data_IF_060253358675
#
_entry.id   IF_060253358675
#
_cell.length_a   1.000
_cell.length_b   1.000
_cell.length_c   1.000
_cell.angle_alpha   90.00
_cell.angle_beta   90.00
_cell.angle_gamma   90.00
#
_symmetry.space_group_name_H-M   'P 1'
#
loop_
_entity.id
_entity.type
_entity.pdbx_description
1 polymer ?
#
# COMPACT_ATOMS: atom_id res chain seq x y z
N UNK A 1 1.63 -20.91 -37.33
CA UNK A 1 1.35 -19.48 -36.75
C UNK A 1 -0.75 -19.36 -36.04
N UNK A 2 -1.05 -19.96 -34.82
CA UNK A 2 -2.50 -19.69 -34.45
C UNK A 2 -2.59 -18.06 -34.66
N UNK A 3 -3.47 -17.83 -35.53
CA UNK A 3 -4.20 -16.28 -35.71
C UNK A 3 -5.00 -16.04 -34.42
N UNK A 4 -4.62 -15.53 -33.28
CA UNK A 4 -5.39 -14.91 -32.27
C UNK A 4 -6.19 -13.77 -32.83
N UNK A 5 -7.13 -13.85 -33.00
CA UNK A 5 -7.81 -12.94 -33.07
C UNK A 5 -8.04 -11.98 -31.37
N UNK A 6 -7.47 -10.99 -31.29
CA UNK A 6 -7.59 -10.15 -30.02
C UNK A 6 -9.53 -9.86 -30.12
N UNK A 7 -9.78 -10.58 -29.00
CA UNK A 7 -11.56 -10.01 -28.69
C UNK A 7 -11.87 -8.60 -28.01
N UNK A 8 -10.48 -8.59 -27.10
CA UNK A 8 -11.17 -7.02 -26.50
C UNK A 8 -9.41 -6.15 -26.62
N UNK A 9 -9.39 -4.55 -27.15
CA UNK A 9 -8.55 -3.64 -27.01
C UNK A 9 -8.77 -2.89 -25.88
N UNK A 10 -7.03 -2.48 -25.47
CA UNK A 10 -6.87 -0.88 -24.45
C UNK A 10 -8.44 -0.16 -24.47
N UNK A 11 -8.81 0.04 -26.01
CA UNK A 11 -9.70 1.02 -26.00
C UNK A 11 -10.75 0.45 -25.11
N UNK A 12 -11.26 -0.76 -25.90
CA UNK A 12 -12.11 -1.86 -24.98
C UNK A 12 -12.54 -1.77 -23.19
N UNK A 13 -11.00 -2.15 -23.16
CA UNK A 13 -10.90 -1.92 -21.29
C UNK A 13 -11.30 -0.22 -21.24
N UNK A 14 -11.03 0.65 -21.45
CA UNK A 14 -10.87 2.15 -21.36
C UNK A 14 -12.00 2.34 -21.16
N UNK A 15 -13.26 2.24 -22.05
CA UNK A 15 -14.40 1.97 -22.51
C UNK A 15 -15.33 1.65 -21.24
N UNK A 16 -14.81 0.30 -20.76
CA UNK A 16 -15.69 -0.38 -20.22
C UNK A 16 -15.01 0.40 -18.30
N UNK A 17 -13.70 0.53 -18.02
CA UNK A 17 -13.71 1.22 -16.45
C UNK A 17 -14.34 2.52 -17.05
N UNK A 18 -14.57 3.39 -17.83
CA UNK A 18 -15.15 4.34 -17.58
C UNK A 18 -17.02 4.23 -17.61
N UNK A 19 -17.53 3.43 -17.96
CA UNK A 19 -18.71 2.70 -17.41
C UNK A 19 -18.86 2.69 -15.77
N UNK A 20 -17.73 1.75 -15.46
CA UNK A 20 -17.76 1.35 -14.46
C UNK A 20 -17.46 2.20 -13.05
N UNK A 21 -16.71 2.82 -13.35
CA UNK A 21 -16.11 4.11 -12.32
C UNK A 21 -17.47 5.01 -12.26
N UNK A 22 -18.24 4.73 -12.67
CA UNK A 22 -19.84 5.64 -12.68
C UNK A 22 -20.56 4.49 -12.21
N UNK A 23 -20.14 3.45 -11.41
CA UNK A 23 -21.58 2.32 -11.17
C UNK A 23 -20.47 1.82 -9.80
N UNK A 24 -21.12 0.63 -9.09
CA UNK A 24 -20.54 -0.20 -7.89
C UNK A 24 -19.56 -0.80 -8.07
N UNK A 25 -18.46 -0.77 -7.04
CA UNK A 25 -17.12 -0.65 -6.64
C UNK A 25 -16.32 -2.17 -6.84
N UNK A 26 -17.23 -2.45 -7.40
CA UNK A 26 -17.02 -4.18 -7.84
C UNK A 26 -15.63 -4.55 -8.67
N UNK A 27 -14.68 -5.19 -7.76
CA UNK A 27 -13.58 -5.57 -9.03
C UNK A 27 -13.48 -6.34 -9.65
N UNK A 28 -13.00 -6.72 -11.15
CA UNK A 28 -13.11 -6.70 -12.47
C UNK A 28 -13.65 -7.08 -13.32
N UNK A 29 -13.49 -7.29 -14.77
CA UNK A 29 -14.07 -6.45 -15.90
C UNK A 29 -14.74 -7.76 -16.11
N UNK A 30 -14.52 -8.61 -16.66
CA UNK A 30 -15.51 -9.70 -17.04
C UNK A 30 -16.12 -10.96 -15.93
N UNK A 31 -16.09 -10.35 -14.84
CA UNK A 31 -16.69 -10.87 -13.88
C UNK A 31 -16.16 -10.92 -12.30
N UNK A 32 -16.56 -10.39 -11.15
CA UNK A 32 -15.84 -10.68 -9.56
C UNK A 32 -14.58 -10.86 -9.49
N UNK A 33 -13.47 -9.86 -9.35
CA UNK A 33 -12.30 -10.38 -9.34
C UNK A 33 -12.24 -11.60 -7.63
N UNK A 34 -13.09 -11.19 -6.77
CA UNK A 34 -12.77 -12.24 -5.59
C UNK A 34 -13.42 -13.76 -5.86
N UNK A 35 -14.29 -13.90 -6.65
CA UNK A 35 -15.34 -14.51 -7.53
C UNK A 35 -13.87 -15.39 -8.68
N UNK A 36 -13.31 -14.75 -9.20
CA UNK A 36 -12.32 -15.88 -9.96
C UNK A 36 -11.33 -16.23 -8.93
N UNK A 37 -10.53 -15.37 -7.79
CA UNK A 37 -9.78 -15.83 -6.94
C UNK A 37 -10.52 -16.93 -6.18
N UNK A 38 -11.62 -17.34 -5.57
CA UNK A 38 -11.86 -18.35 -5.17
C UNK A 38 -11.78 -19.14 -5.94
N UNK A 39 -12.38 -19.17 -7.27
CA UNK A 39 -12.89 -20.71 -8.09
C UNK A 39 -11.55 -20.70 -8.71
N UNK A 40 -10.24 -20.17 -8.59
CA UNK A 40 -8.98 -20.32 -9.41
C UNK A 40 -8.16 -20.50 -9.24
N UNK A 41 -7.87 -19.24 -7.60
CA UNK A 41 -6.58 -19.48 -7.21
C UNK A 41 -5.73 -17.86 -8.00
N UNK A 42 -6.29 -17.64 -8.75
CA UNK A 42 -5.75 -16.53 -9.27
C UNK A 42 -6.66 -15.38 -9.65
N UNK A 43 -6.43 -14.18 -10.08
CA UNK A 43 -7.84 -13.21 -10.99
C UNK A 43 -7.53 -13.19 -12.46
N UNK A 44 -6.87 -13.73 -13.11
CA UNK A 44 -6.34 -14.12 -14.33
C UNK A 44 -8.48 -14.02 -15.40
N UNK A 45 -9.14 -14.94 -14.72
CA UNK A 45 -10.75 -15.19 -15.27
C UNK A 45 -11.51 -13.75 -15.29
N UNK A 46 -10.98 -12.70 -13.95
CA UNK A 46 -11.82 -11.69 -13.89
C UNK A 46 -11.20 -10.43 -15.43
N UNK A 47 -10.40 -10.64 -15.94
CA UNK A 47 -9.76 -9.67 -16.84
C UNK A 47 -9.66 -10.30 -18.24
N UNK A 48 -9.51 -9.62 -19.54
CA UNK A 48 -9.13 -9.30 -20.16
C UNK A 48 -7.37 -9.56 -20.72
N UNK A 49 -7.10 -9.95 -21.86
CA UNK A 49 -5.09 -10.57 -21.77
C UNK A 49 -4.63 -9.22 -22.00
N UNK A 50 -4.92 -7.86 -22.45
CA UNK A 50 -4.39 -6.54 -22.61
C UNK A 50 -4.14 -5.79 -21.22
N UNK A 51 -5.34 -6.61 -20.04
CA UNK A 51 -4.36 -6.14 -19.15
C UNK A 51 -3.87 -7.10 -18.23
N UNK A 52 -3.30 -8.29 -18.65
CA UNK A 52 -2.52 -9.47 -18.15
C UNK A 52 -1.24 -9.06 -18.34
N UNK A 53 -0.81 -8.43 -19.33
CA UNK A 53 0.69 -8.52 -19.93
C UNK A 53 0.60 -6.95 -20.51
N UNK A 54 1.87 -6.52 -20.22
CA UNK A 54 2.60 -5.69 -20.00
C UNK A 54 2.41 -5.55 -22.05
N UNK A 55 3.01 -6.39 -22.40
CA UNK A 55 3.59 -6.94 -24.18
C UNK A 55 1.91 -6.71 -24.87
N UNK A 56 0.93 -7.35 -24.41
CA UNK A 56 -0.46 -7.27 -24.84
C UNK A 56 -0.94 -5.89 -25.24
N UNK A 57 -0.53 -5.37 -23.60
CA UNK A 57 -1.35 -3.66 -23.59
C UNK A 57 0.21 -3.11 -24.95
N UNK A 58 1.21 -3.02 -25.01
CA UNK A 58 1.95 -1.84 -25.44
C UNK A 58 2.29 -2.53 -27.27
N UNK A 59 1.34 -3.68 -27.52
CA UNK A 59 1.08 -4.47 -28.95
C UNK A 59 2.72 -4.82 -29.11
N UNK A 60 3.53 -5.59 -28.33
CA UNK A 60 4.83 -6.07 -28.80
C UNK A 60 6.16 -4.98 -28.27
N UNK A 61 5.95 -3.90 -28.18
CA UNK A 61 6.66 -2.71 -27.50
C UNK A 61 7.82 -2.73 -26.26
N UNK A 62 7.13 -3.53 -25.37
CA UNK A 62 7.45 -3.65 -24.36
C UNK A 62 7.19 -4.84 -23.90
N UNK A 63 8.15 -5.60 -22.92
CA UNK A 63 8.22 -6.50 -21.89
C UNK A 63 8.74 -6.97 -21.22
N UNK A 64 8.51 -7.88 -19.83
CA UNK A 64 8.93 -8.10 -18.57
C UNK A 64 10.81 -8.03 -18.62
N UNK A 65 11.35 -7.31 -18.26
CA UNK A 65 12.37 -7.11 -18.38
C UNK A 65 13.09 -5.73 -18.76
N UNK A 66 12.39 -5.15 -19.80
CA UNK A 66 12.66 -3.95 -20.03
C UNK A 66 12.49 -2.77 -19.21
N UNK A 67 13.42 -1.66 -19.30
CA UNK A 67 13.01 -0.34 -18.58
C UNK A 67 12.02 0.95 -19.31
N UNK A 68 11.34 1.11 -18.30
CA UNK A 68 10.35 2.50 -18.71
C UNK A 68 11.20 4.08 -18.67
N UNK A 69 11.92 4.11 -19.70
CA UNK A 69 12.77 5.89 -19.78
C UNK A 69 11.55 6.68 -20.21
N UNK A 70 12.34 8.28 -20.41
CA UNK A 70 12.14 8.88 -21.31
C UNK A 70 12.23 8.84 -22.89
N UNK A 71 12.65 7.72 -22.98
CA UNK A 71 12.50 7.50 -24.61
C UNK A 71 11.14 6.70 -25.24
N UNK A 72 10.90 5.99 -23.90
CA UNK A 72 9.42 4.73 -24.05
C UNK A 72 8.68 5.07 -23.43
N UNK A 73 8.26 5.93 -22.15
CA UNK A 73 7.10 6.20 -21.17
C UNK A 73 5.75 6.73 -22.35
N UNK A 74 5.77 7.05 -23.36
CA UNK A 74 4.46 7.53 -24.08
C UNK A 74 4.16 6.44 -24.40
N UNK A 75 4.54 5.12 -24.08
CA UNK A 75 4.08 4.29 -24.34
C UNK A 75 2.84 3.85 -23.42
N UNK A 76 3.29 4.23 -22.13
CA UNK A 76 2.54 4.09 -20.80
C UNK A 76 2.36 4.66 -19.99
N UNK A 77 1.91 6.13 -20.91
CA UNK A 77 1.47 7.46 -19.61
C UNK A 77 0.20 6.88 -19.12
N UNK A 78 -0.36 6.29 -20.00
CA UNK A 78 -2.17 6.49 -19.20
C UNK A 78 -2.07 5.54 -18.21
N UNK A 79 -1.23 4.72 -17.60
CA UNK A 79 -0.28 3.73 -16.36
C UNK A 79 0.02 4.48 -15.52
N UNK A 80 0.58 5.93 -15.26
CA UNK A 80 1.26 6.48 -14.60
C UNK A 80 0.21 7.48 -14.44
N UNK A 81 0.47 7.61 -12.69
CA UNK A 81 0.34 9.18 -12.45
C UNK A 81 1.17 10.38 -12.93
N UNK A 82 0.46 11.63 -12.99
CA UNK A 82 0.95 12.47 -13.72
C UNK A 82 2.72 13.11 -13.09
N UNK A 83 2.62 12.86 -11.75
CA UNK A 83 3.78 13.32 -11.34
C UNK A 83 4.73 12.11 -11.83
N UNK A 84 4.70 10.83 -11.87
CA UNK A 84 5.74 9.43 -11.92
C UNK A 84 5.80 9.50 -13.59
N UNK A 85 5.01 10.11 -14.20
CA UNK A 85 5.44 10.43 -15.67
C UNK A 85 6.30 11.10 -16.31
N UNK A 86 5.67 12.57 -15.08
CA UNK A 86 7.16 13.66 -15.16
C UNK A 86 8.36 13.67 -14.69
N UNK A 87 8.19 12.99 -13.54
CA UNK A 87 9.76 12.41 -13.23
C UNK A 87 10.29 11.69 -14.17
N UNK A 88 9.87 10.35 -15.12
CA UNK A 88 10.34 9.51 -15.93
C UNK A 88 10.86 10.33 -17.13
N UNK A 89 9.66 11.91 -17.53
CA UNK A 89 10.28 12.15 -19.03
C UNK A 89 11.27 13.31 -19.07
N UNK A 90 11.34 13.81 -17.41
CA UNK A 90 12.02 15.33 -17.08
C UNK A 90 13.19 15.28 -15.99
N UNK A 91 13.34 14.06 -15.04
CA UNK A 91 13.92 13.98 -14.04
C UNK A 91 14.69 12.79 -13.99
N UNK A 92 14.88 11.74 -15.71
CA UNK A 92 15.75 10.82 -15.67
C UNK A 92 15.23 9.60 -14.70
N UNK A 93 13.54 9.56 -13.70
CA UNK A 93 13.32 8.13 -13.48
C UNK A 93 13.19 7.37 -14.32
N UNK A 94 13.86 5.93 -13.91
CA UNK A 94 13.67 4.52 -14.51
C UNK A 94 12.70 4.18 -13.62
N UNK A 95 11.90 2.80 -14.37
CA UNK A 95 11.85 1.70 -13.83
C UNK A 95 11.42 0.48 -14.68
N UNK A 96 11.98 -0.96 -13.82
CA UNK A 96 12.07 -1.89 -14.46
C UNK A 96 10.43 -2.88 -14.43
N UNK A 97 10.58 -3.02 -15.69
CA UNK A 97 8.91 -4.08 -15.83
C UNK A 97 9.24 -5.35 -15.54
N UNK A 98 8.30 -6.02 -15.01
CA UNK A 98 8.27 -7.28 -14.30
C UNK A 98 7.41 -8.06 -14.90
N UNK A 99 7.16 -9.30 -14.59
CA UNK A 99 5.60 -10.07 -15.12
C UNK A 99 4.76 -9.84 -14.03
N UNK A 100 3.56 -9.84 -14.38
CA UNK A 100 2.75 -9.59 -13.55
C UNK A 100 2.61 -10.79 -12.68
N UNK A 101 2.41 -11.04 -11.27
CA UNK A 101 2.26 -11.29 -10.17
C UNK A 101 0.94 -11.98 -10.46
N UNK A 102 0.38 -12.88 -10.38
CA UNK A 102 -1.07 -13.64 -10.77
C UNK A 102 -1.32 -14.78 -9.62
N UNK A 103 -0.32 -15.13 -9.10
CA UNK A 103 -0.24 -15.95 -7.93
C UNK A 103 -1.31 -15.18 -6.37
N UNK A 104 -1.83 -15.43 -5.70
CA UNK A 104 -2.45 -14.43 -5.30
C UNK A 104 -1.89 -14.79 -3.86
N UNK A 105 -1.54 -15.70 -3.52
CA UNK A 105 -0.50 -16.61 -2.65
C UNK A 105 0.67 -15.67 -2.27
N UNK A 106 1.12 -14.92 -3.54
CA UNK A 106 2.15 -13.93 -3.56
C UNK A 106 2.25 -12.38 -3.04
N UNK A 107 0.87 -12.07 -3.60
CA UNK A 107 0.51 -10.90 -3.11
C UNK A 107 -0.07 -9.87 -2.02
N UNK A 108 -0.12 -11.17 -0.54
CA UNK A 108 -1.01 -10.93 0.61
C UNK A 108 -0.28 -12.13 1.37
N UNK A 109 -0.27 -12.13 2.56
CA UNK A 109 -0.36 -12.94 3.57
C UNK A 109 -1.31 -14.06 3.18
N UNK A 110 -0.78 -15.29 3.51
CA UNK A 110 -1.49 -16.42 3.57
C UNK A 110 -2.89 -16.47 4.66
N UNK A 111 -2.72 -16.41 5.49
CA UNK A 111 -3.48 -16.39 6.58
C UNK A 111 -4.42 -15.35 6.49
N UNK A 112 -3.94 -13.87 6.01
CA UNK A 112 -4.77 -12.40 5.81
C UNK A 112 -5.75 -13.23 4.76
N UNK A 113 -5.45 -13.65 3.80
CA UNK A 113 -6.37 -13.95 2.27
C UNK A 113 -7.11 -15.11 2.99
N UNK A 114 -7.01 -16.23 3.48
CA UNK A 114 -7.74 -17.37 4.23
C UNK A 114 -9.05 -16.62 4.94
N UNK A 115 -8.48 -15.44 6.04
CA UNK A 115 -9.17 -14.77 6.73
C UNK A 115 -10.29 -14.12 5.97
N UNK A 116 -9.96 -13.37 4.87
CA UNK A 116 -10.46 -12.69 4.12
C UNK A 116 -11.85 -13.98 3.37
N UNK A 117 -11.49 -14.39 3.04
CA UNK A 117 -12.02 -15.23 2.13
C UNK A 117 -13.54 -15.71 3.28
N UNK A 118 -12.78 -16.55 4.29
CA UNK A 118 -13.54 -17.09 5.04
C UNK A 118 -14.22 -16.16 6.12
N UNK A 119 -14.29 -14.94 6.31
CA UNK A 119 -14.87 -14.01 6.99
C UNK A 119 -15.74 -12.92 6.05
N UNK A 120 -15.60 -13.15 4.55
CA UNK A 120 -16.41 -12.62 4.02
C UNK A 120 -18.07 -12.13 4.33
N UNK A 121 -18.03 -10.81 4.26
CA UNK A 121 -20.09 -10.87 4.42
C UNK A 121 -20.33 -10.95 6.15
N UNK A 122 -18.94 -10.93 7.13
CA UNK A 122 -18.97 -10.81 8.61
C UNK A 122 -18.90 -9.44 9.02
N UNK A 123 -18.64 -8.73 8.28
CA UNK A 123 -18.36 -6.88 8.59
C UNK A 123 -19.66 -6.01 8.03
N UNK A 124 -19.63 -4.93 9.04
CA UNK A 124 -20.65 -4.05 9.11
C UNK A 124 -19.74 -2.60 9.96
N UNK A 125 -20.49 -1.37 9.19
CA UNK A 125 -19.99 -0.10 10.47
C UNK A 125 -21.25 -0.24 11.59
N UNK A 126 -20.69 0.21 12.52
CA UNK A 126 -21.62 0.09 13.82
C UNK A 126 -22.27 1.97 13.65
N UNK A 127 -23.04 2.01 14.66
CA UNK A 127 -23.35 3.58 14.75
C UNK A 127 -22.62 4.45 14.47
N UNK A 128 -21.06 4.18 15.07
CA UNK A 128 -20.12 5.35 15.14
C UNK A 128 -19.43 5.34 14.07
N UNK A 129 -19.49 4.55 13.12
CA UNK A 129 -18.94 3.93 11.24
C UNK A 129 -17.46 3.37 11.95
N UNK A 130 -16.92 2.85 13.09
CA UNK A 130 -16.46 1.60 13.36
C UNK A 130 -16.58 0.11 12.27
N UNK A 131 -15.46 -0.37 11.54
CA UNK A 131 -16.15 -1.79 11.42
C UNK A 131 -15.89 -2.80 12.54
N UNK A 132 -17.21 -3.55 12.41
CA UNK A 132 -17.30 -4.32 13.57
C UNK A 132 -17.57 -5.72 12.82
N UNK A 133 -17.81 -6.96 13.55
CA UNK A 133 -18.72 -8.15 13.31
C UNK A 133 -20.34 -8.13 13.03
N UNK A 134 -20.57 -8.84 12.62
CA UNK A 134 -22.43 -8.35 12.48
C UNK A 134 -22.88 -8.47 13.93
N UNK A 135 -22.00 -9.12 15.06
CA UNK A 135 -22.65 -8.82 16.71
C UNK A 135 -22.04 -8.21 17.17
N UNK A 136 -21.45 -6.83 16.38
CA UNK A 136 -21.09 -5.54 17.31
C UNK A 136 -19.52 -5.97 17.82
N UNK A 137 -18.94 -7.11 17.52
CA UNK A 137 -17.44 -7.02 17.94
C UNK A 137 -16.77 -6.31 17.25
N UNK A 138 -15.17 -6.18 17.97
CA UNK A 138 -13.87 -6.01 17.02
C UNK A 138 -13.97 -7.13 15.61
N UNK A 139 -13.51 -6.60 14.79
CA UNK A 139 -13.01 -7.11 13.58
C UNK A 139 -12.06 -8.27 13.50
N UNK A 140 -12.34 -9.62 12.96
CA UNK A 140 -12.16 -10.77 13.27
C UNK A 140 -11.14 -11.59 12.07
N UNK A 141 -10.20 -10.25 11.62
CA UNK A 141 -9.13 -10.55 10.86
C UNK A 141 -9.47 -10.73 9.49
N UNK A 142 -8.46 -10.76 8.80
CA UNK A 142 -8.85 -10.27 6.52
C UNK A 142 -9.40 -9.26 6.14
N UNK A 143 -9.46 -9.01 4.87
CA UNK A 143 -9.95 -8.06 4.33
C UNK A 143 -11.29 -7.61 5.38
N UNK A 144 -11.92 -6.91 5.72
CA UNK A 144 -13.37 -6.51 5.97
C UNK A 144 -14.85 -6.52 4.74
N UNK A 145 -14.17 -5.74 3.71
CA UNK A 145 -15.01 -5.76 2.19
C UNK A 145 -14.44 -5.84 1.23
N UNK A 146 -14.15 -7.15 1.06
CA UNK A 146 -13.88 -7.87 -0.33
C UNK A 146 -14.14 -7.13 -1.48
N UNK A 147 -15.87 -7.27 -1.17
CA UNK A 147 -16.88 -6.56 -2.62
C UNK A 147 -17.03 -5.27 -1.99
N UNK A 148 -16.36 -4.29 -1.67
CA UNK A 148 -16.27 -3.26 -1.23
C UNK A 148 -17.41 -2.43 -2.36
N UNK A 149 -18.15 -1.76 -1.81
CA UNK A 149 -19.24 -1.25 -2.36
C UNK A 149 -19.17 0.93 -2.97
N UNK A 150 -17.84 0.95 -1.90
CA UNK A 150 -17.78 2.54 -1.88
C UNK A 150 -16.46 2.76 -1.45
N UNK A 151 -16.04 3.91 -1.62
CA UNK A 151 -14.71 3.98 -1.23
C UNK A 151 -14.07 4.26 0.51
N UNK A 152 -15.34 4.42 0.70
CA UNK A 152 -15.09 4.27 2.64
C UNK A 152 -15.10 3.16 3.09
N UNK A 153 -15.61 1.88 2.38
CA UNK A 153 -15.20 -0.18 2.97
C UNK A 153 -13.69 -0.39 1.81
N UNK A 154 -13.60 0.56 0.95
CA UNK A 154 -12.47 0.39 0.32
C UNK A 154 -11.09 0.07 1.59
N UNK A 155 -11.33 1.85 1.72
CA UNK A 155 -9.87 2.61 2.54
C UNK A 155 -10.04 2.33 3.83
N UNK A 156 -11.09 1.99 4.27
CA UNK A 156 -11.60 1.09 6.00
C UNK A 156 -10.55 -0.30 5.69
N UNK A 157 -10.59 -1.46 4.65
CA UNK A 157 -9.74 -2.03 4.75
C UNK A 157 -8.29 -2.30 4.53
N UNK A 158 -7.34 -0.42 4.02
CA UNK A 158 -6.02 -0.52 4.40
C UNK A 158 -5.82 -0.07 6.19
N UNK A 159 -7.01 0.49 6.30
CA UNK A 159 -6.66 1.50 8.03
C UNK A 159 -7.10 0.29 8.48
N UNK A 160 -7.75 -0.87 8.97
CA UNK A 160 -8.05 -2.28 10.05
C UNK A 160 -6.56 -2.96 9.56
N UNK A 161 -5.79 -2.97 9.28
CA UNK A 161 -4.82 -3.75 9.03
C UNK A 161 -3.76 -3.31 8.13
N UNK A 162 -2.42 -2.33 8.71
CA UNK A 162 -1.24 -2.01 7.80
C UNK A 162 -0.69 -3.28 7.77
N UNK A 163 0.02 -3.65 6.45
CA UNK A 163 1.53 -5.13 6.40
C UNK A 163 0.62 -6.25 6.30
N UNK A 164 -0.70 -6.22 6.66
CA UNK A 164 -1.91 -7.53 6.78
C UNK A 164 -1.15 -8.56 7.75
N UNK A 165 -0.52 -8.18 8.41
CA UNK A 165 0.34 -9.48 9.56
C UNK A 165 -0.25 -8.80 10.68
N UNK A 166 -0.36 -9.99 11.97
CA UNK A 166 -0.35 -9.46 13.13
C UNK A 166 0.06 -8.64 13.73
N UNK A 167 1.34 -8.91 13.56
CA UNK A 167 2.46 -7.98 13.97
C UNK A 167 3.38 -8.39 12.61
N UNK A 168 4.75 -6.81 11.98
CA UNK A 168 5.85 -6.79 11.62
C UNK A 168 6.34 -5.70 12.14
N UNK A 169 7.50 -5.84 10.84
CA UNK A 169 8.74 -5.27 11.05
C UNK A 169 9.02 -4.39 10.50
N UNK A 170 9.27 -3.36 10.22
CA UNK A 170 10.04 -2.46 9.00
C UNK A 170 11.81 -2.12 9.29
N UNK A 171 12.77 -2.61 8.13
CA UNK A 171 13.87 -1.59 8.55
C UNK A 171 14.12 -0.87 7.50
N UNK A 172 14.31 0.26 8.15
CA UNK A 172 14.07 1.43 7.30
C UNK A 172 15.16 2.22 6.90
N UNK A 173 15.54 2.89 5.97
CA UNK A 173 16.66 3.57 5.97
C UNK A 173 16.21 4.68 4.83
N UNK A 174 15.87 5.77 5.87
CA UNK A 174 15.04 7.29 5.32
C UNK A 174 16.22 8.09 4.57
N UNK A 175 16.45 8.95 3.97
CA UNK A 175 16.81 9.99 2.71
C UNK A 175 16.59 11.29 3.13
N UNK A 176 16.71 12.34 3.58
CA UNK A 176 15.33 13.72 2.92
C UNK A 176 16.28 14.44 2.04
N UNK A 177 16.23 14.63 0.78
CA UNK A 177 16.52 15.30 -0.50
C UNK A 177 16.25 16.48 -0.11
N UNK A 178 17.27 17.66 -0.15
CA UNK A 178 17.05 18.91 -0.45
C UNK A 178 16.53 19.29 -2.17
N UNK A 179 16.02 20.19 -2.38
CA UNK A 179 15.38 20.65 -3.85
C UNK A 179 17.30 20.70 -5.19
N UNK A 180 17.96 20.89 -4.54
CA UNK A 180 19.12 20.44 -5.56
C UNK A 180 19.63 19.19 -5.92
N UNK A 181 19.44 18.09 -5.00
CA UNK A 181 19.19 16.36 -5.15
C UNK A 181 20.01 16.17 -4.21
N UNK A 182 20.61 17.26 -3.13
CA UNK A 182 21.50 16.60 -2.11
C UNK A 182 20.89 16.09 -0.81
N UNK A 183 21.40 14.70 -0.33
CA UNK A 183 21.08 13.88 1.08
C UNK A 183 21.46 15.00 2.40
N UNK A 184 20.06 16.01 2.85
CA UNK A 184 20.73 16.78 3.67
C UNK A 184 20.19 16.01 5.36
N UNK A 185 19.48 14.81 5.19
CA UNK A 185 19.31 14.49 6.83
C UNK A 185 19.25 12.80 6.27
N UNK A 186 19.77 11.74 7.09
CA UNK A 186 19.76 10.20 6.75
C UNK A 186 19.43 9.71 8.21
N UNK A 187 18.08 8.98 7.98
CA UNK A 187 18.15 7.95 9.77
C UNK A 187 18.41 6.17 8.85
N UNK A 188 18.41 5.74 10.07
CA UNK A 188 18.85 4.48 10.18
C UNK A 188 17.33 3.88 11.40
N UNK A 189 16.18 3.64 10.95
CA UNK A 189 15.19 3.58 11.72
C UNK A 189 14.38 2.02 11.92
N UNK A 190 14.04 1.29 12.65
CA UNK A 190 12.64 0.53 12.97
C UNK A 190 11.56 0.88 13.46
N UNK A 191 9.72 0.24 12.53
CA UNK A 191 9.17 0.64 12.66
C UNK A 191 8.12 -0.46 12.75
N UNK A 192 7.88 -1.18 14.08
CA UNK A 192 7.22 -2.65 14.49
C UNK A 192 5.54 -2.10 14.35
N UNK A 193 4.71 -2.98 14.50
CA UNK A 193 3.26 -2.96 14.17
C UNK A 193 3.05 -3.98 14.88
N UNK A 194 2.06 -4.22 15.95
CA UNK A 194 1.71 -5.20 16.10
C UNK A 194 -0.11 -5.00 16.66
N UNK A 195 -1.13 -5.73 16.21
CA UNK A 195 -2.55 -5.89 15.77
C UNK A 195 -2.86 -6.52 17.17
N UNK A 196 -3.91 -5.42 18.17
CA UNK A 196 -4.24 -6.33 19.32
C UNK A 196 -6.05 -7.27 18.57
N UNK A 197 -6.18 -6.93 17.93
CA UNK A 197 -7.96 -7.06 17.22
C UNK A 197 -6.99 -7.73 15.64
N UNK A 198 -8.50 -8.54 15.41
CA UNK A 198 -8.51 -9.33 13.87
C UNK A 198 -6.99 -9.78 13.66
N UNK A 199 -6.90 -10.58 15.04
CA UNK A 199 -5.20 -11.25 14.77
C UNK A 199 -5.79 -12.77 14.07
N UNK A 200 -5.01 -13.42 13.03
CA UNK A 200 -4.93 -14.63 12.08
C UNK A 200 -4.32 -15.56 12.20
N UNK A 201 -2.83 -15.40 13.00
CA UNK A 201 -1.79 -16.13 13.42
C UNK A 201 -1.72 -16.06 14.98
N UNK A 202 -1.43 -14.84 15.53
CA UNK A 202 -1.15 -15.34 17.20
C UNK A 202 -2.32 -15.62 17.68
N UNK A 203 -2.12 -16.46 19.07
CA UNK A 203 -3.20 -16.79 19.80
C UNK A 203 -4.29 -16.15 19.96
N UNK A 204 -5.52 -16.35 19.64
CA UNK A 204 -6.80 -15.74 19.96
C UNK A 204 -6.76 -15.07 19.14
N UNK A 205 -8.32 -14.20 18.23
CA UNK A 205 -8.94 -13.27 17.63
C UNK A 205 -8.45 -11.97 18.08
N UNK A 206 -8.75 -11.57 19.59
CA UNK A 206 -8.34 -10.62 19.95
C UNK A 206 -7.26 -11.12 21.39
N UNK A 207 -6.55 -9.90 21.81
CA UNK A 207 -5.20 -9.85 22.75
C UNK A 207 -6.00 -9.42 24.23
N UNK A 208 -6.51 -10.48 25.36
CA UNK A 208 -7.52 -10.45 25.69
C UNK A 208 -7.06 -9.43 27.08
N UNK A 209 -7.69 -7.95 26.72
CA UNK A 209 -8.09 -7.38 27.79
C UNK A 209 -7.43 -5.64 27.12
N UNK A 210 -7.25 -5.78 25.70
CA UNK A 210 -6.83 -4.80 24.36
C UNK A 210 -7.79 -4.98 23.59
N UNK A 211 -9.01 -5.07 23.60
CA UNK A 211 -9.95 -5.22 22.54
C UNK A 211 -10.12 -3.57 22.03
N UNK A 212 -10.13 -2.93 22.69
CA UNK A 212 -10.42 -1.72 22.64
C UNK A 212 -9.45 -0.77 21.94
N UNK A 213 -8.30 -1.51 21.19
CA UNK A 213 -7.30 -1.12 20.24
C UNK A 213 -7.21 -1.86 19.11
N UNK A 214 -6.90 -0.93 18.08
CA UNK A 214 -6.92 -1.25 16.92
C UNK A 214 -5.36 -1.79 16.66
N UNK A 215 -4.40 -1.46 16.64
CA UNK A 215 -3.15 -1.42 16.83
C UNK A 215 -2.09 -0.65 17.77
N UNK A 216 -0.87 -1.26 18.28
CA UNK A 216 0.40 -0.63 18.35
C UNK A 216 1.21 -0.55 17.77
N UNK A 217 1.68 0.47 17.92
CA UNK A 217 2.96 0.86 16.84
C UNK A 217 4.25 1.44 17.05
N UNK A 218 5.18 1.28 16.72
CA UNK A 218 6.24 1.54 17.10
C UNK A 218 7.37 2.24 16.23
N UNK A 219 8.22 3.50 16.50
CA UNK A 219 9.24 3.85 15.82
C UNK A 219 10.19 4.24 16.54
N UNK A 220 11.51 3.59 16.09
CA UNK A 220 12.90 3.63 17.01
C UNK A 220 13.97 3.88 16.06
N UNK A 221 15.00 5.19 16.45
CA UNK A 221 16.03 5.10 15.52
C UNK A 221 17.01 4.76 16.28
N UNK A 222 18.47 4.18 14.95
CA UNK A 222 19.05 3.47 15.48
C UNK A 222 20.45 4.75 15.05
N UNK A 223 20.34 5.31 14.23
CA UNK A 223 21.69 6.20 13.93
C UNK A 223 20.83 7.09 13.01
N UNK A 224 21.36 8.81 12.89
CA UNK A 224 22.98 9.25 13.45
C UNK A 224 22.56 8.85 15.30
N UNK A 225 23.68 9.08 15.12
CA UNK A 225 23.97 9.02 16.88
C UNK A 225 23.16 10.28 17.91
N UNK A 226 23.19 11.07 17.05
CA UNK A 226 22.21 12.19 17.50
C UNK A 226 20.70 12.31 17.69
N UNK A 227 20.17 11.33 17.27
CA UNK A 227 18.92 10.62 17.45
C UNK A 227 18.72 9.22 18.30
N UNK A 228 20.22 8.50 18.03
CA UNK A 228 20.14 7.02 18.55
C UNK A 228 19.14 6.91 19.93
N UNK A 229 18.27 5.99 19.59
CA UNK A 229 17.91 5.18 20.79
C UNK A 229 16.24 6.49 21.23
N UNK A 230 16.19 7.64 20.29
CA UNK A 230 15.25 7.87 20.41
C UNK A 230 13.83 7.04 20.15
N UNK A 231 12.60 6.92 20.78
CA UNK A 231 11.77 5.78 19.80
C UNK A 231 10.30 6.36 20.55
N UNK A 232 9.45 5.86 19.82
CA UNK A 232 8.02 6.18 19.89
C UNK A 232 6.93 5.30 20.08
N UNK A 233 5.97 5.35 21.09
CA UNK A 233 5.30 4.04 20.91
C UNK A 233 3.73 5.16 20.59
N UNK A 234 3.26 4.34 19.60
CA UNK A 234 1.74 5.30 19.18
C UNK A 234 0.61 4.36 19.59
N UNK A 235 -0.46 4.22 19.90
CA UNK A 235 -1.69 3.33 20.38
C UNK A 235 -2.94 3.62 19.79
N UNK A 236 -3.48 3.21 18.81
CA UNK A 236 -4.05 3.35 18.40
C UNK A 236 -5.34 2.66 19.08
N UNK A 237 -6.94 3.51 19.00
CA UNK A 237 -7.69 3.09 19.69
C UNK A 237 -8.18 2.31 18.56
N UNK A 238 -9.56 1.31 18.86
CA UNK A 238 -10.04 0.62 17.90
C UNK A 238 -11.53 1.78 17.22
N UNK A 239 -11.84 2.79 18.05
CA UNK A 239 -12.72 4.29 17.72
C UNK A 239 -12.10 4.95 17.08
N UNK A 240 -12.18 5.04 15.83
CA UNK A 240 -11.82 5.31 14.42
C UNK A 240 -11.96 6.68 14.07
N UNK A 241 -13.41 7.67 15.26
CA UNK A 241 -13.32 8.67 15.61
C UNK A 241 -12.09 9.27 16.63
N UNK A 242 -11.41 8.97 17.06
CA UNK A 242 -10.47 9.43 18.02
C UNK A 242 -9.07 8.91 17.48
N UNK A 243 -8.00 9.66 17.91
CA UNK A 243 -6.76 10.09 18.11
C UNK A 243 -6.03 9.58 18.47
N UNK A 244 -4.89 8.68 17.73
CA UNK A 244 -3.86 7.61 18.75
C UNK A 244 -3.11 8.52 19.76
N UNK A 245 -3.09 7.80 20.57
CA UNK A 245 -2.21 8.65 21.92
C UNK A 245 -0.74 8.28 21.32
N UNK A 246 0.22 8.92 21.39
CA UNK A 246 1.59 9.37 20.96
C UNK A 246 2.53 9.30 22.41
N UNK A 247 3.22 8.35 22.60
CA UNK A 247 4.60 8.61 23.70
C UNK A 247 5.87 8.69 23.12
N UNK A 248 6.87 9.38 23.48
CA UNK A 248 8.15 9.58 22.84
C UNK A 248 9.21 9.53 24.25
N UNK A 249 10.03 8.78 23.86
CA UNK A 249 11.38 8.68 24.74
C UNK A 249 12.46 9.45 24.07
N UNK A 250 13.19 10.00 24.28
CA UNK A 250 14.41 10.91 24.06
C UNK A 250 15.56 10.60 25.34
N UNK A 251 16.69 10.12 24.31
CA UNK A 251 17.24 9.86 25.51
C UNK A 251 17.87 11.02 26.31
N UNK A 252 18.45 12.07 25.72
CA UNK A 252 19.26 13.21 26.28
C UNK A 252 18.50 13.50 27.53
N UNK A 253 17.02 13.35 27.72
CA UNK A 253 16.32 13.93 28.52
C UNK A 253 16.01 12.49 29.87
N UNK A 254 16.33 11.27 29.32
CA UNK A 254 15.72 9.77 29.81
C UNK A 254 13.99 9.90 30.28
N UNK A 255 13.74 10.37 29.81
CA UNK A 255 12.11 10.56 29.74
C UNK A 255 11.18 10.49 29.20
N UNK A 256 9.68 10.01 29.26
CA UNK A 256 8.83 9.58 28.52
C UNK A 256 8.36 10.63 28.82
N UNK A 257 7.38 10.91 27.65
CA UNK A 257 6.52 12.03 27.44
C UNK A 257 5.30 11.50 26.31
N UNK A 258 3.77 11.94 27.03
CA UNK A 258 2.92 12.17 26.13
C UNK A 258 2.80 13.38 25.25
N UNK A 259 3.14 12.92 23.97
CA UNK A 259 3.03 14.23 23.00
C UNK A 259 1.53 14.45 22.03
N UNK A 260 1.75 16.41 21.82
CA UNK A 260 0.00 16.27 22.14
C UNK A 260 -0.33 15.92 20.09
N UNK A 261 -1.85 15.75 20.14
CA UNK A 261 -1.99 14.87 18.74
C UNK A 261 -1.99 15.11 17.33
N UNK A 262 -0.94 16.94 17.41
CA UNK A 262 -0.95 17.58 16.41
C UNK A 262 0.31 17.13 15.57
N UNK A 263 1.15 16.10 16.66
CA UNK A 263 2.64 16.16 16.53
C UNK A 263 2.57 14.84 15.32
N UNK A 264 1.27 14.21 15.09
CA UNK A 264 1.91 13.43 13.94
C UNK A 264 1.77 13.94 12.46
N UNK A 265 1.24 15.42 12.35
CA UNK A 265 1.62 15.65 11.00
C UNK A 265 2.93 16.83 11.03
N UNK A 266 3.73 16.71 12.38
CA UNK A 266 5.50 16.97 12.18
C UNK A 266 6.42 15.85 12.08
N UNK A 267 7.73 15.87 11.73
CA UNK A 267 8.61 15.27 11.86
C UNK A 267 8.72 14.57 13.38
N UNK A 268 8.81 13.49 13.56
CA UNK A 268 9.65 12.56 14.42
C UNK A 268 10.97 13.05 15.26
N UNK A 269 11.35 13.32 14.26
CA UNK A 269 13.22 13.73 14.43
C UNK A 269 12.95 14.76 13.34
N UNK A 270 14.31 15.81 13.98
CA UNK A 270 14.63 17.27 13.17
C UNK A 270 14.96 16.76 11.49
N UNK A 271 13.97 17.40 10.66
CA UNK A 271 14.49 17.41 9.65
C UNK A 271 14.25 16.06 8.78
N UNK A 272 13.66 15.16 9.18
CA UNK A 272 12.80 13.90 8.51
C UNK A 272 11.30 14.69 7.79
N UNK A 273 11.37 13.83 6.70
CA UNK A 273 9.85 13.91 5.66
C UNK A 273 8.97 12.82 5.80
N UNK A 274 9.40 12.27 7.02
CA UNK A 274 8.41 11.00 7.14
C UNK A 274 7.24 11.48 8.63
N UNK A 275 6.14 11.62 8.17
CA UNK A 275 5.40 11.99 9.47
C UNK A 275 4.29 10.68 9.23
N UNK A 276 3.73 10.53 10.94
CA UNK A 276 3.07 9.64 11.26
C UNK A 276 1.79 9.20 10.32
N UNK A 277 1.18 9.99 10.16
CA UNK A 277 -0.44 10.70 8.97
C UNK A 277 -0.10 9.74 7.58
N UNK A 278 1.31 10.06 7.25
CA UNK A 278 1.73 9.01 5.77
C UNK A 278 1.70 7.67 5.74
N UNK A 279 1.90 6.98 7.03
CA UNK A 279 1.62 5.42 7.09
C UNK A 279 1.28 5.01 6.24
N UNK A 280 1.52 4.00 5.43
CA UNK A 280 0.63 2.98 4.72
C UNK A 280 -0.40 3.96 3.74
N UNK A 281 -0.36 5.12 3.74
CA UNK A 281 -1.80 6.43 2.84
C UNK A 281 -2.83 5.66 3.73
N UNK A 282 -2.89 5.85 4.95
CA UNK A 282 -3.90 5.39 6.49
C UNK A 282 -3.45 5.67 7.77
N UNK A 283 -2.41 6.40 8.02
CA UNK A 283 -1.82 6.75 9.12
C UNK A 283 -2.28 7.48 10.16
N UNK A 284 -3.85 7.75 9.63
CA UNK A 284 -4.60 8.69 10.69
C UNK A 284 -6.14 7.48 10.63
N UNK A 285 -6.32 7.64 11.95
CA UNK A 285 -8.33 6.99 11.85
C UNK A 285 -9.37 7.02 11.07
N UNK A 286 -9.99 6.02 10.92
CA UNK A 286 -10.57 6.13 9.31
C UNK A 286 -11.53 7.28 8.85
N UNK A 287 -11.81 8.33 10.42
CA UNK A 287 -13.05 9.23 10.01
C UNK A 287 -12.66 10.92 10.50
N UNK A 288 -10.58 10.64 10.79
CA UNK A 288 -10.18 11.48 10.53
C UNK A 288 -10.04 12.74 9.34
N UNK A 289 -10.22 11.60 8.02
CA UNK A 289 -10.38 12.30 6.97
C UNK A 289 -11.76 12.36 6.18
N UNK A 290 -12.84 12.72 5.66
CA UNK A 290 -14.07 12.38 5.36
C UNK A 290 -14.27 12.41 3.47
N UNK A 291 -15.53 11.98 3.44
CA UNK A 291 -15.90 12.17 1.96
C UNK A 291 -14.84 11.55 0.74
N UNK A 292 -14.53 9.66 1.52
CA UNK A 292 -14.02 8.99 0.59
C UNK A 292 -15.29 8.40 -0.90
N UNK A 293 -14.47 9.06 -1.85
CA UNK A 293 -15.12 8.76 -3.32
C UNK A 293 -14.10 8.16 -4.15
N UNK A 294 -14.64 7.22 -5.06
CA UNK A 294 -13.95 6.13 -5.88
C UNK A 294 -14.09 7.24 -7.02
N UNK A 295 -13.12 8.24 -7.59
CA UNK A 295 -12.83 9.05 -8.44
C UNK A 295 -12.24 8.70 -9.95
N UNK A 296 -11.51 7.60 -10.30
CA UNK A 296 -10.83 6.95 -11.07
C UNK A 296 -10.79 5.06 -11.03
N UNK A 297 -10.77 4.11 -11.90
CA UNK A 297 -11.04 2.84 -12.04
C UNK A 297 -10.10 2.85 -12.95
N UNK A 298 -8.67 1.87 -12.89
CA UNK A 298 -7.95 1.34 -14.48
C UNK A 298 -6.19 0.50 -14.17
N UNK A 299 -6.32 0.40 -15.49
CA UNK A 299 -4.62 -0.35 -15.10
C UNK A 299 -3.67 0.33 -14.20
N UNK A 300 -2.75 0.27 -13.96
CA UNK A 300 -1.98 1.08 -13.60
C UNK A 300 -0.67 0.27 -13.49
N UNK A 301 0.92 0.73 -13.58
CA UNK A 301 2.23 0.32 -12.85
C UNK A 301 2.57 0.68 -12.22
N UNK A 302 2.22 -0.30 -10.96
CA UNK A 302 2.20 -0.42 -9.65
C UNK A 302 3.90 -1.49 -9.03
N UNK A 303 4.80 -0.60 -8.18
CA UNK A 303 5.33 -1.82 -7.33
C UNK A 303 4.80 -2.34 -6.54
N UNK A 304 4.81 -3.89 -6.77
CA UNK A 304 3.64 -4.81 -6.19
C UNK A 304 4.61 -5.83 -5.76
N UNK A 305 5.49 -6.86 -6.53
CA UNK A 305 6.81 -7.87 -5.74
C UNK A 305 8.01 -7.93 -6.51
N UNK A 306 8.68 -8.68 -6.21
CA UNK A 306 10.04 -8.63 -7.14
C UNK A 306 11.09 -7.89 -6.57
N UNK A 307 11.04 -6.63 -5.38
CA UNK A 307 11.78 -5.42 -5.14
C UNK A 307 12.80 -5.85 -4.46
N UNK A 308 12.86 -7.31 -4.24
CA UNK A 308 14.13 -7.10 -3.59
C UNK A 308 15.41 -6.99 -3.68
N UNK A 309 16.48 -6.49 -3.65
CA UNK A 309 17.39 -6.45 -4.26
C UNK A 309 18.69 -7.54 -3.14
N UNK A 310 18.57 -8.94 -3.66
CA UNK A 310 19.51 -10.07 -3.17
C UNK A 310 21.03 -9.86 -3.57
N UNK A 311 21.38 -8.79 -4.70
CA UNK A 311 22.61 -9.07 -4.66
C UNK A 311 23.33 -7.95 -4.05
N UNK A 312 23.02 -7.52 -3.34
CA UNK A 312 23.03 -6.13 -1.91
C UNK A 312 23.25 -6.95 -0.75
N UNK A 313 24.63 -6.80 -0.14
CA UNK A 313 24.69 -7.73 1.02
C UNK A 313 23.61 -6.68 2.30
N UNK A 314 23.36 -6.08 1.75
CA UNK A 314 22.44 -5.13 2.77
C UNK A 314 21.25 -5.10 2.44
N UNK A 315 20.95 -5.73 1.23
CA UNK A 315 19.91 -5.69 0.49
C UNK A 315 19.12 -4.08 -0.33
N UNK A 316 20.02 -3.07 0.34
CA UNK A 316 19.72 -1.80 0.02
C UNK A 316 19.88 -1.62 -1.61
N UNK A 317 18.96 -0.63 -2.18
CA UNK A 317 18.77 -0.53 -3.88
C UNK A 317 20.03 0.74 -3.98
N UNK A 318 20.19 0.97 -5.45
CA UNK A 318 21.23 1.85 -5.82
C UNK A 318 19.72 3.24 -6.68
N UNK A 319 20.16 4.47 -6.77
CA UNK A 319 19.61 5.43 -7.02
C UNK A 319 19.80 5.86 -8.67
N UNK A 320 18.90 6.41 -9.42
CA UNK A 320 19.30 7.74 -10.58
C UNK A 320 18.22 8.41 -10.61
N UNK A 321 18.51 9.26 -11.54
CA UNK A 321 17.85 10.22 -12.09
C UNK A 321 18.06 11.52 -11.09
N UNK A 322 17.06 13.04 -10.95
CA UNK A 322 17.24 13.97 -10.79
C UNK A 322 18.71 14.70 -10.54
N UNK A 323 18.93 16.00 -10.49
CA UNK A 323 20.60 16.88 -10.55
C UNK A 323 21.41 15.95 -10.01
N UNK A 324 21.36 14.83 -9.15
CA UNK A 324 22.42 14.32 -8.57
C UNK A 324 22.51 12.96 -8.91
N UNK A 325 21.94 11.79 -9.22
CA UNK A 325 21.30 10.45 -9.23
C UNK A 325 21.45 10.00 -8.14
N UNK A 326 20.57 11.05 -7.19
CA UNK A 326 19.88 10.40 -5.61
C UNK A 326 18.91 10.26 -6.01
N UNK A 327 17.92 10.73 -6.82
CA UNK A 327 16.63 11.04 -6.57
C UNK A 327 15.60 9.90 -6.27
N UNK A 328 15.98 8.71 -7.11
CA UNK A 328 14.94 7.96 -7.32
C UNK A 328 15.49 6.26 -7.18
N UNK A 329 14.77 5.53 -5.87
CA UNK A 329 15.39 4.09 -6.15
C UNK A 329 15.33 3.40 -7.26
N UNK A 330 15.97 2.57 -7.71
CA UNK A 330 15.61 1.52 -8.65
C UNK A 330 14.25 0.64 -7.71
N UNK A 331 12.97 0.88 -8.76
CA UNK A 331 11.95 0.28 -8.90
C UNK A 331 11.95 -0.79 -9.89
N UNK A 332 11.24 -2.16 -9.63
CA UNK A 332 10.20 -2.57 -10.25
C UNK A 332 9.17 -2.47 -10.45
N UNK A 333 8.31 -2.25 -11.03
CA UNK A 333 6.62 -2.42 -11.76
C UNK A 333 6.10 -3.72 -12.50
N UNK A 334 4.72 -3.65 -11.99
CA UNK A 334 3.68 -4.41 -12.91
C UNK A 334 2.73 -3.87 -13.63
N UNK A 335 2.15 -4.41 -14.53
CA UNK A 335 1.08 -4.10 -14.82
C UNK A 335 0.09 -4.83 -13.84
N UNK A 336 -0.75 -3.87 -13.47
CA UNK A 336 -1.91 -4.26 -12.48
C UNK A 336 -3.14 -3.55 -13.11
N UNK A 337 -3.74 -4.83 -13.04
CA UNK A 337 -5.53 -4.85 -13.81
C UNK A 337 -5.90 -3.75 -13.75
N UNK A 338 -5.86 -3.48 -12.72
CA UNK A 338 -7.24 -2.63 -11.69
C UNK A 338 -6.53 -1.93 -10.37
N UNK A 339 -5.94 -0.77 -10.44
CA UNK A 339 -6.37 -0.12 -9.65
C UNK A 339 -7.65 0.82 -9.30
N UNK A 340 -7.64 1.42 -7.95
CA UNK A 340 -9.01 1.97 -7.48
C UNK A 340 -8.44 3.46 -6.83
N UNK A 341 -8.87 4.57 -7.75
CA UNK A 341 -8.54 5.97 -6.69
C UNK A 341 -9.81 6.76 -6.68
#
# INVERSE_FOLDING_TARGET
>A
MVFHIKQYDRHYARRQFLKKTAGLALGGLLMPVWKAMANNGDFTAAYPDELLSIDEYSGGKLKAGDYIDASNVELVKDLLEPVKYYQIKEMGRRLRLRETTRDIMKLSPWEYLEASFKNRGQAKFDDKGNVVTLDGKPWIGGLPFPEAKNGLELFAGLTMSWGRHDASFYAIREYDLSREGKVNYQYENGWAEYAPTGRVVLPGVYWKGHEDKLRYQSVFFSEPDSVRGTSYLNIWHYDQNKFPELYGYIPDFKRIRRFPTDQRFEPLVPGSSLYLSDAWAAGDPLHTWGNYKIVSRGPMLAAVSGGWNSSSESWAHTTHGGPKGDTFWDTDVELVPEAIA
#
